data_IF_664666511236
#
_entry.id   IF_664666511236
#
_cell.length_a   1.000
_cell.length_b   1.000
_cell.length_c   1.000
_cell.angle_alpha   90.00
_cell.angle_beta   90.00
_cell.angle_gamma   90.00
#
_symmetry.space_group_name_H-M   'P 1'
#
loop_
_entity.id
_entity.type
_entity.pdbx_description
1 polymer ?
#
# COMPACT_ATOMS: atom_id res chain seq x y z
N UNK A 1 -6.33 6.40 13.12
CA UNK A 1 -6.67 7.11 14.42
C UNK A 1 -7.49 6.21 15.72
N UNK A 2 -7.46 6.12 16.58
CA UNK A 2 -8.02 6.19 17.26
C UNK A 2 -9.50 6.87 17.44
N UNK A 3 -10.40 6.20 17.83
CA UNK A 3 -12.00 6.56 17.07
C UNK A 3 -11.98 8.17 18.21
N UNK A 4 -12.35 8.81 17.23
CA UNK A 4 -12.31 10.42 17.42
C UNK A 4 -10.72 11.55 18.44
N UNK A 5 -9.80 10.26 17.71
CA UNK A 5 -8.29 11.32 18.11
C UNK A 5 -7.62 11.23 16.83
N UNK A 6 -7.06 12.09 16.34
CA UNK A 6 -6.62 12.45 15.09
C UNK A 6 -4.91 12.31 15.89
N UNK A 7 -3.85 12.17 14.95
CA UNK A 7 -2.25 11.82 15.32
C UNK A 7 -1.76 12.42 14.12
N UNK A 8 -0.76 13.32 14.35
CA UNK A 8 0.55 14.14 13.22
C UNK A 8 1.19 13.08 13.43
N UNK A 9 1.87 12.41 12.67
CA UNK A 9 3.49 11.84 12.35
C UNK A 9 4.24 12.45 11.21
N UNK A 10 5.13 13.29 11.90
CA UNK A 10 6.42 13.90 11.09
C UNK A 10 8.20 13.05 11.79
N UNK A 11 8.48 12.79 10.98
CA UNK A 11 9.94 12.16 11.27
C UNK A 11 9.47 11.17 12.40
N UNK A 12 10.33 11.33 13.42
CA UNK A 12 10.05 9.92 14.44
C UNK A 12 9.29 11.08 15.85
N UNK A 13 8.29 11.73 15.59
CA UNK A 13 7.62 13.06 16.50
C UNK A 13 5.88 12.07 15.94
N UNK A 14 5.62 12.28 16.81
CA UNK A 14 3.99 11.55 17.42
C UNK A 14 3.40 12.85 17.88
N UNK A 15 2.11 13.57 17.25
CA UNK A 15 1.40 14.51 17.82
C UNK A 15 0.23 13.94 17.94
N UNK A 16 -0.78 14.90 19.13
CA UNK A 16 -2.04 14.72 19.29
C UNK A 16 -2.76 15.77 18.69
N UNK A 17 -3.40 15.50 17.25
CA UNK A 17 -3.64 16.66 16.78
C UNK A 17 -4.79 17.60 17.32
N UNK A 18 -5.01 17.14 18.18
CA UNK A 18 -6.38 17.75 18.84
C UNK A 18 -5.96 18.55 20.22
N UNK A 19 -4.43 18.41 20.53
CA UNK A 19 -3.97 18.73 21.59
C UNK A 19 -2.80 19.64 21.02
N UNK A 20 -2.21 19.63 20.30
CA UNK A 20 -0.69 19.44 19.45
C UNK A 20 0.37 18.88 20.90
N UNK A 21 0.06 17.96 21.85
CA UNK A 21 1.27 17.47 22.36
C UNK A 21 1.41 16.31 21.72
N UNK A 22 3.05 16.37 22.01
CA UNK A 22 4.01 15.82 21.24
C UNK A 22 3.81 14.08 22.38
N UNK A 23 3.96 13.17 21.72
CA UNK A 23 3.20 12.06 22.66
C UNK A 23 5.31 11.15 22.40
N UNK A 24 5.59 11.30 21.42
CA UNK A 24 6.68 10.54 21.01
C UNK A 24 7.32 12.04 20.46
N UNK A 25 9.08 11.40 20.66
CA UNK A 25 10.04 12.46 19.88
C UNK A 25 11.47 11.81 20.38
N UNK A 26 11.34 11.41 19.19
CA UNK A 26 12.98 10.41 18.89
C UNK A 26 14.08 11.43 18.09
N UNK A 27 14.57 12.34 18.75
CA UNK A 27 15.72 12.92 18.06
C UNK A 27 16.70 12.20 17.61
N UNK A 28 16.96 11.93 16.17
CA UNK A 28 18.27 12.18 15.69
C UNK A 28 18.29 13.59 15.23
N UNK A 29 19.31 14.06 15.20
CA UNK A 29 19.92 15.13 15.06
C UNK A 29 20.29 15.46 13.17
N UNK A 30 19.71 14.27 12.64
CA UNK A 30 20.66 14.61 11.07
C UNK A 30 18.72 14.08 10.21
N UNK A 31 19.06 13.47 8.89
CA UNK A 31 18.13 13.20 8.20
C UNK A 31 17.27 11.90 8.39
N UNK A 32 16.21 11.59 8.85
CA UNK A 32 15.54 10.74 9.15
C UNK A 32 15.50 9.65 7.89
N UNK A 33 15.09 10.04 6.88
CA UNK A 33 14.92 9.73 5.79
C UNK A 33 13.41 9.80 5.53
N UNK A 34 12.65 8.59 4.55
CA UNK A 34 11.43 8.25 4.50
C UNK A 34 10.65 7.72 5.78
N UNK A 35 9.64 7.92 6.17
CA UNK A 35 9.02 7.58 7.10
C UNK A 35 7.52 6.89 6.45
N UNK A 36 7.07 5.83 6.94
CA UNK A 36 5.88 5.46 7.10
C UNK A 36 5.14 5.27 7.44
N UNK A 37 3.54 5.20 7.91
CA UNK A 37 2.45 4.89 8.58
C UNK A 37 1.73 4.07 7.57
N UNK A 38 0.91 2.75 8.78
CA UNK A 38 0.21 1.77 7.91
C UNK A 38 -0.28 0.71 8.88
N UNK A 39 -1.08 0.32 8.38
CA UNK A 39 -2.36 -0.52 9.64
C UNK A 39 -1.86 -1.92 9.12
N UNK A 40 -0.91 -2.33 10.46
CA UNK A 40 -0.48 -4.07 10.22
C UNK A 40 -1.13 -4.67 11.10
N UNK A 41 -0.98 -4.46 12.27
CA UNK A 41 -2.11 -5.17 13.34
C UNK A 41 -2.59 -4.74 13.74
N UNK A 42 -3.63 -5.24 13.30
CA UNK A 42 -5.45 -5.21 13.33
C UNK A 42 -5.38 -5.42 14.55
N UNK A 43 -4.82 -6.36 15.13
CA UNK A 43 -5.31 -6.61 16.66
C UNK A 43 -5.23 -5.31 17.43
N UNK A 44 -4.72 -4.22 17.26
CA UNK A 44 -4.79 -2.79 17.98
C UNK A 44 -5.24 -1.80 17.14
N UNK A 45 -5.96 -0.63 17.43
CA UNK A 45 -6.91 0.08 16.52
C UNK A 45 -6.29 0.96 16.00
N UNK A 46 -5.66 1.13 14.97
CA UNK A 46 -4.90 2.72 14.43
C UNK A 46 -3.35 2.13 13.59
N UNK A 47 -3.09 2.79 13.03
CA UNK A 47 -1.86 2.61 12.44
C UNK A 47 -0.67 2.62 13.24
N UNK A 48 0.57 1.99 12.76
CA UNK A 48 1.58 1.76 13.22
C UNK A 48 2.61 2.57 12.58
N UNK A 49 3.67 3.36 12.90
CA UNK A 49 4.95 4.34 12.24
C UNK A 49 6.03 3.68 12.26
N UNK A 50 6.99 4.00 11.00
CA UNK A 50 8.77 4.09 11.77
C UNK A 50 8.94 5.26 10.53
N UNK A 51 10.74 4.67 10.53
CA UNK A 51 10.92 6.07 9.50
C UNK A 51 12.62 5.12 9.49
N UNK A 52 13.19 5.62 8.33
CA UNK A 52 14.38 5.26 7.75
C UNK A 52 15.47 5.00 9.09
N UNK A 53 15.83 5.97 9.97
CA UNK A 53 16.49 6.29 10.67
C UNK A 53 16.13 5.52 11.74
N UNK A 54 15.50 4.38 11.90
CA UNK A 54 14.79 3.61 13.27
C UNK A 54 14.24 2.76 12.88
N UNK A 55 14.57 1.71 13.34
CA UNK A 55 13.85 0.31 12.73
C UNK A 55 12.82 -0.10 13.27
N UNK A 56 12.15 0.95 14.74
CA UNK A 56 11.77 0.75 15.73
C UNK A 56 10.02 1.00 15.18
N UNK A 57 9.16 0.22 15.04
CA UNK A 57 7.62 0.17 14.90
C UNK A 57 6.85 0.73 16.12
N UNK A 58 6.35 2.20 15.96
CA UNK A 58 5.42 2.57 17.12
C UNK A 58 4.19 2.42 16.68
N UNK A 59 3.33 1.96 17.77
CA UNK A 59 1.74 1.95 17.97
C UNK A 59 1.26 3.96 18.25
N UNK A 60 0.39 4.02 17.52
CA UNK A 60 -0.78 5.24 17.55
C UNK A 60 -0.74 5.56 18.99
N UNK A 61 -0.68 5.21 19.89
CA UNK A 61 -0.58 5.40 21.73
C UNK A 61 1.01 6.34 21.84
N UNK A 62 1.41 5.80 21.19
CA UNK A 62 3.24 6.10 21.36
C UNK A 62 3.83 4.90 21.94
N UNK A 63 3.57 3.48 21.79
CA UNK A 63 4.31 2.54 22.28
C UNK A 63 4.87 1.29 21.12
N UNK A 64 6.37 0.64 21.64
CA UNK A 64 7.15 0.57 20.74
C UNK A 64 6.48 -0.89 20.49
N UNK A 65 6.02 -1.68 19.04
CA UNK A 65 5.42 -2.99 18.91
C UNK A 65 6.44 -4.03 18.69
N UNK A 66 7.42 -3.59 18.31
CA UNK A 66 8.36 -4.06 17.38
C UNK A 66 9.63 -2.99 16.99
N UNK A 67 11.23 -4.24 16.59
CA UNK A 67 12.00 -3.61 15.91
C UNK A 67 12.52 -4.30 14.32
N UNK A 68 12.34 -3.71 13.34
CA UNK A 68 12.33 -4.31 12.17
C UNK A 68 13.67 -5.18 11.94
N UNK A 69 13.47 -6.50 11.62
CA UNK A 69 14.93 -7.48 10.81
C UNK A 69 15.49 -6.60 10.28
N UNK A 70 15.27 -6.03 8.95
CA UNK A 70 15.79 -5.77 7.80
C UNK A 70 16.11 -3.81 7.79
N UNK A 71 17.56 -3.92 7.80
CA UNK A 71 17.92 -2.48 7.67
C UNK A 71 17.39 -1.86 6.50
N UNK A 72 16.17 -2.14 5.78
CA UNK A 72 15.59 -1.12 4.86
C UNK A 72 13.94 -1.55 5.39
N UNK A 73 13.74 -0.17 5.86
CA UNK A 73 12.57 -0.06 6.21
C UNK A 73 11.78 -0.07 5.17
N UNK A 74 10.45 -0.79 5.01
CA UNK A 74 9.71 -0.46 3.71
C UNK A 74 8.95 0.71 3.72
N UNK A 75 8.85 1.28 2.73
CA UNK A 75 8.49 2.38 2.69
C UNK A 75 7.00 2.72 1.74
N UNK A 76 6.62 2.06 1.03
CA UNK A 76 5.30 2.26 0.67
C UNK A 76 3.86 1.01 1.62
N UNK A 77 2.74 1.50 1.42
CA UNK A 77 1.98 0.73 1.85
C UNK A 77 0.77 0.40 0.99
N UNK A 78 0.02 -0.27 1.09
CA UNK A 78 -1.12 -1.00 -0.13
C UNK A 78 -1.76 -2.16 0.53
N UNK A 79 -3.26 -1.63 0.09
CA UNK A 79 -4.39 -3.24 -0.11
C UNK A 79 -3.87 -3.79 -0.73
N UNK A 80 -3.24 -4.81 -0.42
CA UNK A 80 -3.25 -6.10 -1.73
C UNK A 80 -3.71 -7.62 -1.27
N UNK A 81 -4.33 -8.53 -0.09
CA UNK A 81 -4.46 -9.53 -0.11
C UNK A 81 -6.11 -9.99 0.21
N UNK A 82 -6.48 -8.58 0.71
CA UNK A 82 -8.44 -8.57 0.59
C UNK A 82 -8.50 -8.53 2.30
N UNK A 83 -7.61 -8.64 2.99
CA UNK A 83 -7.83 -8.29 4.55
C UNK A 83 -7.78 -6.68 4.91
N UNK A 84 -8.17 -6.49 5.76
CA UNK A 84 -7.93 -4.69 5.93
C UNK A 84 -7.01 -4.26 6.50
N UNK A 85 -6.19 -5.31 6.64
CA UNK A 85 -4.36 -4.39 6.54
C UNK A 85 -3.78 -4.52 5.80
N UNK A 86 -2.79 -3.40 5.82
CA UNK A 86 -1.73 -2.72 4.89
C UNK A 86 -0.69 -4.14 4.43
N UNK A 87 -0.73 -4.12 3.39
CA UNK A 87 1.02 -4.85 3.18
C UNK A 87 1.57 -3.56 3.23
N UNK A 88 3.21 -3.97 2.65
CA UNK A 88 4.22 -3.09 2.61
C UNK A 88 4.74 -3.23 1.15
N UNK A 89 5.24 -2.52 -0.09
CA UNK A 89 5.97 -2.21 -1.34
C UNK A 89 7.22 -2.08 -0.59
N UNK A 90 8.14 -2.78 -1.25
CA UNK A 90 9.57 -2.49 -1.27
C UNK A 90 10.31 -3.39 -2.56
N UNK A 91 10.95 -2.23 -3.07
CA UNK A 91 11.79 -3.07 -3.85
C UNK A 91 11.55 -3.91 -5.45
N UNK A 92 10.33 -3.09 -5.70
CA UNK A 92 9.16 -4.34 -6.34
C UNK A 92 8.71 -5.45 -5.73
N UNK A 93 8.63 -5.78 -4.33
CA UNK A 93 8.36 -7.09 -3.77
C UNK A 93 6.79 -6.08 -2.79
N UNK A 94 5.84 -7.17 -2.77
CA UNK A 94 5.16 -6.95 -1.36
C UNK A 94 5.11 -7.73 -0.85
N UNK A 95 5.09 -7.44 0.65
CA UNK A 95 5.45 -8.04 2.26
C UNK A 95 4.14 -8.17 2.81
N UNK A 96 3.82 -8.93 3.31
CA UNK A 96 2.85 -8.77 4.74
C UNK A 96 3.58 -9.03 5.98
N UNK A 97 2.97 -8.11 6.97
CA UNK A 97 3.66 -8.15 8.31
C UNK A 97 3.01 -9.49 9.24
N UNK A 98 3.65 -10.24 9.54
CA UNK A 98 3.67 -11.45 10.45
C UNK A 98 4.01 -12.05 11.63
N UNK A 99 4.25 -10.54 12.23
CA UNK A 99 4.63 -10.06 13.51
C UNK A 99 5.95 -10.02 14.23
N UNK A 100 6.49 -9.67 14.85
CA UNK A 100 7.55 -9.37 15.99
C UNK A 100 8.80 -8.23 15.03
N UNK A 101 8.45 -7.67 14.23
CA UNK A 101 9.55 -7.33 12.89
C UNK A 101 9.42 -8.30 11.75
N UNK A 102 8.91 -9.13 11.51
CA UNK A 102 9.42 -10.34 10.58
C UNK A 102 8.07 -9.75 9.45
N UNK A 103 8.04 -10.39 8.05
CA UNK A 103 7.11 -10.05 6.97
C UNK A 103 7.57 -11.27 6.21
N UNK A 104 6.74 -11.54 5.59
CA UNK A 104 6.40 -12.42 4.61
C UNK A 104 6.41 -11.94 3.05
N UNK A 105 7.24 -12.87 2.05
CA UNK A 105 6.66 -12.32 0.54
C UNK A 105 5.68 -12.87 0.40
N UNK A 106 4.42 -11.60 0.02
CA UNK A 106 3.30 -11.87 -0.73
C UNK A 106 3.61 -12.06 -2.29
N UNK A 107 4.41 -11.47 -2.90
CA UNK A 107 4.59 -11.39 -4.37
C UNK A 107 6.11 -10.69 -4.49
N UNK A 108 7.00 -11.09 -5.69
CA UNK A 108 8.22 -10.86 -6.17
C UNK A 108 8.02 -9.71 -7.01
N UNK A 109 7.61 -9.04 -8.02
CA UNK A 109 7.14 -8.78 -9.22
C UNK A 109 8.45 -8.25 -10.01
N UNK A 110 10.03 -8.80 -9.20
CA UNK A 110 11.54 -8.62 -9.48
C UNK A 110 11.45 -9.88 -10.46
N UNK A 111 10.73 -10.70 -10.04
CA UNK A 111 11.05 -11.93 -11.19
C UNK A 111 10.31 -11.94 -12.35
N UNK A 112 9.23 -11.07 -12.48
CA UNK A 112 8.65 -11.13 -13.45
C UNK A 112 9.35 -9.98 -14.78
N UNK A 113 10.43 -9.33 -13.95
CA UNK A 113 11.42 -8.53 -15.37
C UNK A 113 10.69 -7.09 -14.70
N UNK A 114 10.82 -6.66 -13.34
CA UNK A 114 10.65 -5.40 -13.44
C UNK A 114 10.99 -4.51 -11.85
N UNK A 115 11.02 -3.35 -12.46
CA UNK A 115 11.82 -2.39 -11.88
C UNK A 115 10.85 -1.85 -10.90
N UNK A 116 11.52 -1.48 -9.60
CA UNK A 116 10.89 -0.14 -9.09
C UNK A 116 11.63 1.36 -9.31
N UNK A 117 11.25 2.44 -9.33
CA UNK A 117 12.02 3.40 -9.51
C UNK A 117 13.73 3.68 -8.44
N UNK A 118 14.75 4.20 -9.61
CA UNK A 118 15.68 4.25 -9.06
C UNK A 118 16.56 4.71 -8.05
N UNK A 119 17.94 4.93 -7.38
CA UNK A 119 18.62 6.08 -7.30
C UNK A 119 18.53 5.45 -5.43
N UNK A 120 18.51 4.55 -4.84
CA UNK A 120 18.33 4.21 -3.67
C UNK A 120 17.31 4.46 -2.96
N UNK A 121 15.99 4.82 -3.68
CA UNK A 121 14.62 5.26 -2.90
C UNK A 121 13.42 4.02 -4.27
N UNK A 122 13.41 3.08 -3.78
CA UNK A 122 12.85 1.98 -4.68
C UNK A 122 11.07 2.35 -4.82
N UNK A 123 10.62 3.15 -5.25
CA UNK A 123 9.11 3.57 -5.83
C UNK A 123 8.77 2.89 -6.50
N UNK A 124 7.15 2.95 -6.47
CA UNK A 124 6.44 2.38 -7.80
C UNK A 124 6.22 3.37 -8.62
N UNK A 125 5.69 3.16 -9.82
CA UNK A 125 5.31 4.18 -11.11
C UNK A 125 4.29 4.93 -10.39
N UNK A 126 2.94 3.99 -9.74
CA UNK A 126 1.86 4.49 -8.99
C UNK A 126 1.54 2.73 -8.49
N UNK A 127 0.73 3.09 -7.27
CA UNK A 127 0.25 2.29 -6.66
C UNK A 127 -1.56 3.08 -6.18
N UNK A 128 -2.33 2.66 -6.97
CA UNK A 128 -3.82 3.04 -6.47
C UNK A 128 -4.95 1.78 -6.77
N UNK A 129 -6.06 2.12 -6.20
CA UNK A 129 -7.41 1.36 -6.67
C UNK A 129 -7.66 1.40 -8.04
N UNK A 130 -7.16 1.03 -9.16
CA UNK A 130 -7.36 1.30 -10.43
C UNK A 130 -8.21 0.64 -11.03
N UNK A 131 -8.90 -0.81 -11.03
CA UNK A 131 -9.97 -1.59 -10.97
C UNK A 131 -10.93 -1.46 -10.37
N UNK A 132 -10.75 -0.57 -9.13
CA UNK A 132 -12.34 -0.65 -8.51
C UNK A 132 -12.82 -1.40 -7.58
N UNK A 133 -11.70 -2.24 -7.41
CA UNK A 133 -12.24 -3.40 -6.05
C UNK A 133 -11.51 -2.93 -4.64
N UNK A 134 -11.00 -2.08 -4.12
CA UNK A 134 -10.74 -1.73 -3.11
C UNK A 134 -9.23 -1.57 -3.20
N UNK A 135 -8.48 -3.25 -3.82
CA UNK A 135 -7.52 -3.46 -3.26
C UNK A 135 -6.51 -2.24 -4.78
N UNK A 136 -5.31 -2.30 -4.30
CA UNK A 136 -4.18 -1.43 -4.98
C UNK A 136 -3.64 -2.16 -6.05
N UNK A 137 -3.67 -1.76 -7.22
CA UNK A 137 -2.63 -2.17 -7.80
C UNK A 137 -1.33 -1.53 -7.97
N UNK A 138 -0.37 -2.00 -8.43
CA UNK A 138 0.83 -1.77 -8.55
C UNK A 138 1.37 -1.61 -10.57
N UNK A 139 1.91 -0.32 -10.31
CA UNK A 139 2.37 0.04 -11.97
C UNK A 139 3.99 -0.02 -11.65
N UNK A 140 4.69 -0.74 -12.40
CA UNK A 140 6.12 -0.56 -12.72
C UNK A 140 6.49 -0.35 -14.29
N UNK A 141 7.74 -0.35 -14.26
CA UNK A 141 7.90 -0.36 -15.64
C UNK A 141 8.99 -2.02 -15.75
N UNK A 142 8.83 -2.48 -17.37
CA UNK A 142 10.17 -3.45 -17.81
C UNK A 142 11.08 -3.10 -17.64
N UNK A 143 12.25 -4.08 -17.15
CA UNK A 143 13.43 -4.05 -17.14
C UNK A 143 13.98 -4.13 -18.17
N UNK A 144 13.39 -4.75 -19.04
CA UNK A 144 14.01 -5.13 -21.06
C UNK A 144 13.94 -4.05 -21.50
N UNK A 145 12.11 -3.80 -21.41
CA UNK A 145 11.81 -2.19 -22.24
C UNK A 145 11.13 -1.14 -21.48
N UNK A 146 12.13 -0.32 -20.84
CA UNK A 146 11.49 1.20 -20.20
C UNK A 146 10.11 1.77 -21.15
N UNK A 147 9.81 1.34 -22.14
CA UNK A 147 8.59 2.15 -22.51
C UNK A 147 7.17 1.15 -21.72
N UNK A 148 7.33 0.12 -21.54
CA UNK A 148 6.12 -1.06 -21.39
C UNK A 148 6.28 -0.45 -19.70
N UNK A 149 5.03 -0.64 -19.44
CA UNK A 149 4.14 -0.57 -17.91
C UNK A 149 3.65 -1.91 -17.94
N UNK A 150 3.78 -2.47 -16.82
CA UNK A 150 3.20 -3.76 -16.20
C UNK A 150 1.85 -3.17 -14.72
N UNK A 151 0.92 -3.65 -15.14
CA UNK A 151 -0.22 -3.70 -14.06
C UNK A 151 -0.14 -4.78 -13.52
N UNK A 152 0.21 -4.69 -11.89
CA UNK A 152 -0.10 -5.53 -11.36
C UNK A 152 -1.24 -5.68 -10.24
N UNK A 153 -1.86 -6.69 -10.22
CA UNK A 153 -3.33 -6.58 -9.11
C UNK A 153 -3.15 -7.71 -8.94
N UNK A 154 -4.03 -8.24 -7.90
CA UNK A 154 -4.31 -9.26 -7.09
C UNK A 154 -5.32 -10.33 -7.01
N UNK A 155 -5.26 -11.53 -7.31
CA UNK A 155 -6.38 -12.50 -7.51
C UNK A 155 -7.17 -12.93 -6.40
N UNK A 156 -6.20 -12.62 -4.82
CA UNK A 156 -7.02 -12.98 -3.91
C UNK A 156 -8.08 -12.71 -3.77
N UNK A 157 -9.13 -13.72 -2.99
CA UNK A 157 -10.55 -13.59 -2.48
C UNK A 157 -10.74 -12.64 -1.40
N UNK A 158 -11.57 -11.66 -1.29
CA UNK A 158 -11.99 -10.87 -0.56
C UNK A 158 -13.64 -11.22 -0.31
N UNK A 159 -13.44 -10.85 1.56
CA UNK A 159 -15.06 -10.83 1.69
C UNK A 159 -15.92 -9.11 2.24
N UNK A 160 -14.11 -8.69 2.04
CA UNK A 160 -14.81 -6.85 2.45
C UNK A 160 -15.04 -6.59 1.28
N UNK A 161 -16.51 -6.41 1.56
CA UNK A 161 -17.01 -4.77 0.67
C UNK A 161 -16.89 -3.02 1.41
N UNK A 162 -15.70 -2.61 -0.02
CA UNK A 162 -15.44 -1.29 0.32
C UNK A 162 -15.89 -0.50 -0.86
N UNK A 163 -16.14 0.73 -0.82
CA UNK A 163 -16.73 1.57 -2.09
C UNK A 163 -15.06 1.47 -2.68
N UNK A 164 -14.84 1.79 -4.31
CA UNK A 164 -13.67 2.56 -4.84
C UNK A 164 -12.90 3.60 -4.17
N UNK A 165 -12.04 3.22 -3.56
CA UNK A 165 -10.93 3.77 -3.07
C UNK A 165 -10.85 5.27 -3.40
N UNK A 166 -11.19 5.46 -4.88
CA UNK A 166 -10.95 7.17 -4.99
C UNK A 166 -12.06 7.93 -4.91
N UNK A 167 -13.84 7.40 -4.50
CA UNK A 167 -14.32 7.92 -4.14
C UNK A 167 -14.25 8.43 -2.76
N UNK A 168 -13.05 8.25 -2.03
CA UNK A 168 -12.23 9.10 -1.10
C UNK A 168 -11.62 10.14 -1.51
N UNK A 169 -12.08 11.45 -1.02
CA UNK A 169 -11.11 12.76 -1.73
C UNK A 169 -9.46 12.88 -0.89
N UNK A 170 -9.32 12.16 0.13
CA UNK A 170 -8.46 12.51 0.65
C UNK A 170 -7.47 11.42 0.01
N UNK A 171 -8.09 10.13 -0.58
CA UNK A 171 -7.35 9.19 -1.42
C UNK A 171 -7.10 9.59 -2.64
N UNK A 172 -8.12 10.49 -3.22
CA UNK A 172 -7.49 10.94 -4.53
C UNK A 172 -6.63 11.59 -4.45
N UNK A 173 -6.68 13.05 -3.73
CA UNK A 173 -5.62 13.72 -3.79
C UNK A 173 -3.91 13.23 -3.33
N UNK A 174 -3.96 11.87 -2.76
CA UNK A 174 -2.89 11.23 -2.62
C UNK A 174 -2.19 10.16 -3.17
N UNK A 175 -3.07 9.74 -4.08
CA UNK A 175 -3.33 9.13 -5.52
C UNK A 175 -2.33 10.57 -6.61
N UNK A 176 -3.11 11.60 -7.16
CA UNK A 176 -2.70 13.10 -7.47
C UNK A 176 -0.98 13.01 -7.31
N UNK A 177 -0.73 13.17 -5.70
CA UNK A 177 0.49 13.74 -5.16
C UNK A 177 1.47 12.85 -5.23
N UNK A 178 1.17 11.38 -5.78
CA UNK A 178 1.91 10.29 -5.95
C UNK A 178 3.67 10.83 -5.94
N UNK A 179 3.58 11.14 -7.32
CA UNK A 179 4.43 11.82 -8.43
C UNK A 179 5.29 13.00 -8.28
N UNK A 180 4.27 13.37 -7.02
CA UNK A 180 5.21 15.17 -6.96
C UNK A 180 6.06 14.95 -5.86
N UNK A 181 7.32 15.34 -6.42
CA UNK A 181 8.51 15.23 -5.23
C UNK A 181 8.90 13.97 -5.03
N UNK A 182 8.90 13.72 -3.81
CA UNK A 182 9.12 12.89 -3.24
C UNK A 182 7.72 11.74 -2.67
N UNK A 183 7.77 10.56 -3.92
CA UNK A 183 6.52 9.44 -3.96
C UNK A 183 6.36 8.86 -2.61
N UNK A 184 4.86 9.11 -1.96
CA UNK A 184 4.63 8.85 -0.95
C UNK A 184 3.05 8.38 -1.11
N UNK A 185 2.58 6.76 -0.64
CA UNK A 185 1.79 6.11 -0.59
C UNK A 185 0.12 7.15 -0.41
N UNK A 186 -0.86 6.74 -0.92
CA UNK A 186 -2.00 7.74 -0.49
C UNK A 186 -2.47 6.86 0.30
N UNK A 187 -3.53 7.63 1.15
CA UNK A 187 -4.10 7.19 2.83
C UNK A 187 -5.88 6.92 2.51
N UNK A 188 -6.11 6.33 2.83
CA UNK A 188 -7.73 6.69 3.40
C UNK A 188 -7.90 8.15 4.28
N UNK A 189 -8.98 9.26 4.43
CA UNK A 189 -9.24 9.49 4.76
C UNK A 189 -10.16 9.47 6.19
N UNK A 190 -10.37 7.73 5.95
CA UNK A 190 -11.34 7.03 6.99
C UNK A 190 -10.33 5.82 7.61
N UNK A 191 -10.55 5.18 8.52
CA UNK A 191 -10.19 3.95 9.55
C UNK A 191 -11.06 2.83 8.66
N UNK A 192 -9.89 2.26 7.47
CA UNK A 192 -10.77 0.96 6.99
C UNK A 192 -11.37 -0.12 7.87
N UNK A 193 -10.97 -0.92 9.09
CA UNK A 193 -11.49 -1.60 9.40
C UNK A 193 -12.32 -1.15 10.36
N UNK A 194 -12.86 0.32 10.40
CA UNK A 194 -14.15 0.59 11.17
C UNK A 194 -15.17 0.52 10.38
N UNK A 195 -14.60 1.37 8.75
CA UNK A 195 -15.64 1.33 7.81
C UNK A 195 -16.29 -0.12 7.44
N UNK A 196 -15.40 -1.14 7.57
CA UNK A 196 -15.97 -2.19 7.11
C UNK A 196 -16.74 -3.15 7.93
N UNK A 197 -16.23 -2.97 9.24
CA UNK A 197 -17.13 -3.12 10.72
C UNK A 197 -18.35 -2.67 10.59
N UNK A 198 -18.76 -1.39 10.09
CA UNK A 198 -19.89 -0.87 10.28
C UNK A 198 -20.88 -0.88 8.99
N UNK A 199 -20.38 -1.28 7.36
CA UNK A 199 -20.97 -1.29 6.43
C UNK A 199 -20.97 -2.61 6.09
N UNK A 200 -20.21 -3.70 7.05
CA UNK A 200 -20.57 -4.98 6.07
C UNK A 200 -21.96 -5.57 6.00
N UNK A 201 -22.26 -5.89 4.91
CA UNK A 201 -24.24 -6.57 4.74
C UNK A 201 -24.29 -7.75 5.86
N UNK A 202 -24.94 -8.09 6.50
CA UNK A 202 -25.65 -9.05 7.37
C UNK A 202 -26.14 -10.32 6.77
N UNK A 203 -25.62 -10.26 5.52
CA UNK A 203 -26.66 -10.85 4.37
C UNK A 203 -25.28 -12.80 4.30
N UNK A 204 -24.95 -12.24 4.34
CA UNK A 204 -23.65 -13.36 4.16
C UNK A 204 -23.57 -13.55 2.91
N UNK A 205 -23.47 -12.47 1.98
CA UNK A 205 -23.24 -12.31 0.20
C UNK A 205 -21.50 -12.14 0.05
N UNK A 206 -21.00 -13.41 -0.76
CA UNK A 206 -19.96 -13.03 -1.12
C UNK A 206 -19.96 -11.55 -1.57
N UNK A 207 -18.38 -11.25 -1.47
CA UNK A 207 -18.21 -10.23 -2.31
C UNK A 207 -18.18 -10.47 -4.08
N UNK A 208 -17.58 -9.19 -4.55
CA UNK A 208 -17.68 -9.04 -6.10
C UNK A 208 -16.08 -10.30 -6.15
N UNK A 209 -16.14 -11.54 -6.46
CA UNK A 209 -15.29 -11.47 -7.03
C UNK A 209 -15.00 -11.89 -8.84
N UNK A 210 -14.19 -10.72 -8.86
CA UNK A 210 -14.18 -10.53 -10.20
C UNK A 210 -13.53 -11.82 -11.51
N UNK A 211 -14.45 -12.50 -12.04
CA UNK A 211 -14.51 -13.74 -12.56
C UNK A 211 -13.37 -13.44 -13.69
N UNK A 212 -12.15 -14.19 -13.32
CA UNK A 212 -11.19 -13.65 -14.43
C UNK A 212 -11.50 -15.47 -14.90
N UNK A 213 -12.10 -15.99 -14.99
CA UNK A 213 -11.92 -17.37 -15.50
C UNK A 213 -12.21 -18.00 -17.35
N UNK A 214 -12.13 -16.46 -17.72
CA UNK A 214 -11.94 -16.59 -18.93
C UNK A 214 -10.26 -16.13 -19.62
N UNK A 215 -9.98 -15.91 -18.58
CA UNK A 215 -8.32 -15.65 -19.20
C UNK A 215 -7.78 -16.32 -18.17
N UNK A 216 -6.59 -17.85 -19.09
CA UNK A 216 -6.23 -18.71 -18.75
C UNK A 216 -5.08 -18.52 -17.64
N UNK A 217 -5.53 -18.02 -16.13
CA UNK A 217 -4.54 -18.18 -14.98
C UNK A 217 -3.27 -19.14 -14.49
N UNK A 218 -2.62 -19.18 -15.39
CA UNK A 218 -1.33 -20.15 -14.99
C UNK A 218 -0.49 -18.66 -14.60
N UNK A 219 -0.25 -18.41 -13.63
CA UNK A 219 0.75 -17.52 -13.13
C UNK A 219 1.94 -16.54 -14.36
N UNK A 220 1.12 -16.26 -15.54
CA UNK A 220 1.03 -16.21 -17.10
C UNK A 220 0.72 -14.68 -16.54
N UNK A 221 1.67 -14.15 -17.01
CA UNK A 221 1.40 -12.73 -17.80
C UNK A 221 0.07 -12.68 -18.80
N UNK A 222 -1.07 -11.70 -18.40
CA UNK A 222 -2.10 -11.62 -19.29
C UNK A 222 -2.63 -10.54 -19.72
N UNK A 223 -2.33 -10.85 -21.16
CA UNK A 223 -2.24 -9.53 -21.64
C UNK A 223 -3.92 -9.57 -22.13
N UNK A 224 -4.60 -8.20 -21.31
CA UNK A 224 -5.89 -7.78 -21.55
C UNK A 224 -6.17 -7.19 -22.79
N UNK A 225 -6.18 -7.07 -23.71
CA UNK A 225 -7.16 -6.30 -25.20
C UNK A 225 -8.20 -5.48 -24.33
N UNK A 226 -8.15 -4.33 -23.99
CA UNK A 226 -8.73 -3.51 -24.24
C UNK A 226 -9.75 -2.55 -25.21
N UNK A 227 -9.72 -3.50 -25.86
CA UNK A 227 -10.19 -2.57 -27.33
C UNK A 227 -9.23 -1.38 -27.73
N UNK A 228 -8.06 -1.80 -28.14
CA UNK A 228 -7.07 -0.75 -28.22
C UNK A 228 -7.23 0.74 -27.31
N UNK A 229 -7.23 0.88 -26.41
CA UNK A 229 -6.53 2.24 -26.19
C UNK A 229 -4.68 2.06 -26.34
N UNK A 230 -4.90 3.14 -27.75
CA UNK A 230 -3.27 2.86 -27.89
C UNK A 230 -2.86 3.86 -27.21
N UNK A 231 -2.15 3.30 -26.68
CA UNK A 231 -0.88 4.24 -25.87
C UNK A 231 -0.06 5.05 -27.00
N UNK A 232 0.54 6.55 -26.71
CA UNK A 232 0.89 7.21 -27.73
C UNK A 232 2.27 6.24 -28.83
N UNK A 233 2.44 5.17 -28.12
CA UNK A 233 3.44 4.55 -28.74
C UNK A 233 2.81 2.96 -29.73
N UNK A 234 1.52 2.90 -29.48
CA UNK A 234 1.08 1.66 -29.98
C UNK A 234 1.38 0.79 -29.36
N UNK A 235 2.25 0.22 -27.95
CA UNK A 235 2.06 -0.50 -27.75
C UNK A 235 1.14 -1.23 -26.56
N UNK A 236 0.90 -2.75 -26.14
CA UNK A 236 -0.13 -3.09 -25.53
C UNK A 236 0.36 -3.16 -24.23
N UNK A 237 -0.61 -2.70 -22.96
CA UNK A 237 -0.33 -2.68 -21.78
C UNK A 237 -0.27 -4.36 -21.53
N UNK A 238 0.18 -4.50 -20.25
CA UNK A 238 0.47 -5.76 -19.64
C UNK A 238 -0.05 -5.62 -18.42
N UNK A 239 -1.42 -6.60 -18.09
CA UNK A 239 -1.69 -7.21 -16.62
C UNK A 239 -1.19 -8.30 -16.10
N UNK A 240 -0.46 -7.90 -15.55
CA UNK A 240 -0.14 -9.27 -14.59
C UNK A 240 -1.25 -9.68 -13.16
N UNK A 241 -1.65 -10.50 -12.93
CA UNK A 241 -2.24 -11.17 -11.99
C UNK A 241 -1.81 -12.39 -11.09
#
# INVERSE_FOLDING_TARGET
>A
SIKGQERIFSRTILIDAGTGEILISEGSAGDNGMGTMADLDLSERGAEFWTAASPVIYNVKGGEIATLATDKPHKFRLYWDGDPADELFYDATVDKWNGGGNFDHVIQMWAYGNSSSTNGKPHPCLIADIMGDWREEVILWDDADSCTLNIFTTNIPTECRVPWLMTDHIYEMGVAWQNVGYNMPPHLGYYLPDYISENQPDDGSTSLVYDFTGVGVNNSIVGVDWGSPVTPAGEPMRLIA
#
